data_IF_705132985102
#
_entry.id   IF_705132985102
#
_cell.length_a   1.000
_cell.length_b   1.000
_cell.length_c   1.000
_cell.angle_alpha   90.00
_cell.angle_beta   90.00
_cell.angle_gamma   90.00
#
_symmetry.space_group_name_H-M   'P 1'
#
loop_
_entity.id
_entity.type
_entity.pdbx_description
1 polymer ?
#
# COMPACT_ATOMS: atom_id res chain seq x y z
N UNK A 1 -11.19 81.46 -55.27
CA UNK A 1 -11.26 82.86 -54.42
C UNK A 1 -11.40 82.41 -52.59
N UNK A 2 -10.09 82.29 -52.23
CA UNK A 2 -10.33 82.27 -50.68
C UNK A 2 -9.03 82.59 -50.84
N UNK A 3 -8.92 84.30 -50.12
CA UNK A 3 -8.16 85.42 -49.00
C UNK A 3 -8.68 84.70 -47.79
N UNK A 4 -7.71 84.78 -46.86
CA UNK A 4 -6.54 85.22 -46.65
C UNK A 4 -6.10 85.41 -45.07
N UNK A 5 -4.87 85.53 -44.57
CA UNK A 5 -4.75 86.12 -42.98
C UNK A 5 -5.07 85.54 -42.40
N UNK A 6 -4.35 85.71 -40.54
CA UNK A 6 -2.52 86.18 -40.69
C UNK A 6 -2.73 85.67 -38.85
N UNK A 7 -1.50 85.08 -39.01
CA UNK A 7 -0.42 85.67 -37.45
C UNK A 7 -0.79 85.64 -36.62
N UNK A 8 -0.44 84.93 -34.81
CA UNK A 8 0.45 85.54 -34.41
C UNK A 8 0.43 84.53 -32.97
N UNK A 9 1.09 84.28 -31.78
CA UNK A 9 1.55 83.38 -31.16
C UNK A 9 1.48 83.60 -29.60
N UNK A 10 1.20 82.30 -28.68
CA UNK A 10 1.19 83.19 -27.48
C UNK A 10 1.91 81.81 -26.42
N UNK A 11 2.93 81.93 -25.76
CA UNK A 11 3.63 81.30 -25.16
C UNK A 11 2.45 80.39 -23.81
N UNK A 12 2.40 78.90 -23.33
CA UNK A 12 1.86 78.66 -22.22
C UNK A 12 3.17 77.89 -21.07
N UNK A 13 3.06 78.54 -20.37
CA UNK A 13 3.63 77.96 -19.14
C UNK A 13 3.20 76.76 -18.46
N UNK A 14 4.32 75.64 -18.71
CA UNK A 14 4.04 74.59 -18.10
C UNK A 14 4.18 74.02 -16.80
N UNK A 15 3.59 74.40 -15.45
CA UNK A 15 3.85 73.67 -14.30
C UNK A 15 3.54 72.55 -14.44
N UNK A 16 5.22 72.11 -13.91
CA UNK A 16 4.92 69.98 -13.92
C UNK A 16 4.64 69.76 -12.45
N UNK A 17 3.05 69.39 -12.09
CA UNK A 17 2.90 68.39 -10.83
C UNK A 17 3.68 67.15 -10.62
N UNK A 18 4.11 66.48 -10.26
CA UNK A 18 4.86 65.25 -9.67
C UNK A 18 4.31 64.12 -9.04
N UNK A 19 3.72 63.71 -9.77
CA UNK A 19 2.58 62.71 -9.37
C UNK A 19 3.45 61.19 -8.92
N UNK A 20 4.15 61.19 -8.17
CA UNK A 20 4.81 59.94 -7.90
C UNK A 20 3.81 58.70 -7.70
N UNK A 21 4.04 57.54 -8.52
CA UNK A 21 3.23 56.48 -8.29
C UNK A 21 4.07 55.53 -7.72
N UNK A 22 3.95 54.95 -6.96
CA UNK A 22 4.52 53.70 -6.11
C UNK A 22 4.83 52.56 -7.09
N UNK A 23 4.88 52.33 -8.10
CA UNK A 23 4.81 51.03 -8.43
C UNK A 23 5.57 49.71 -7.65
N UNK A 24 4.50 48.84 -6.92
CA UNK A 24 4.67 47.88 -6.40
C UNK A 24 5.42 46.95 -7.34
N UNK A 25 6.98 46.44 -7.22
CA UNK A 25 7.65 45.20 -8.70
C UNK A 25 6.76 44.01 -8.13
N UNK A 26 6.01 43.73 -9.36
CA UNK A 26 5.59 42.50 -9.52
C UNK A 26 6.66 41.67 -9.46
N UNK A 27 6.84 40.78 -8.62
CA UNK A 27 7.30 39.52 -8.30
C UNK A 27 7.28 38.51 -9.77
N UNK A 28 8.84 38.24 -10.14
CA UNK A 28 8.66 37.70 -11.57
C UNK A 28 7.86 36.35 -10.88
N UNK A 29 7.16 35.87 -11.96
CA UNK A 29 5.78 34.60 -11.67
C UNK A 29 7.26 33.29 -12.17
N UNK A 30 7.86 32.27 -11.54
CA UNK A 30 8.51 31.97 -11.78
C UNK A 30 8.51 30.67 -12.59
N UNK A 31 8.73 30.89 -14.05
CA UNK A 31 8.61 30.30 -14.98
C UNK A 31 8.86 28.85 -14.26
N UNK A 32 7.95 27.84 -14.23
CA UNK A 32 8.17 26.63 -14.87
C UNK A 32 8.88 26.27 -15.57
N UNK A 33 10.31 25.31 -15.28
CA UNK A 33 11.33 25.00 -16.44
C UNK A 33 10.73 23.80 -17.18
N UNK A 34 10.91 23.70 -18.71
CA UNK A 34 9.85 22.62 -19.38
C UNK A 34 10.45 21.20 -18.74
N UNK A 35 9.34 20.53 -18.55
CA UNK A 35 9.75 19.03 -18.05
C UNK A 35 10.38 18.15 -19.04
N UNK A 36 11.22 17.22 -18.64
CA UNK A 36 12.10 16.17 -19.37
C UNK A 36 11.15 15.83 -20.39
N UNK A 37 11.48 15.30 -21.32
CA UNK A 37 10.91 14.19 -22.03
C UNK A 37 10.56 12.70 -21.91
N UNK A 38 9.52 12.58 -21.96
CA UNK A 38 8.96 10.96 -21.04
C UNK A 38 10.06 9.79 -21.85
N UNK A 39 10.56 8.99 -20.91
CA UNK A 39 11.28 7.87 -21.12
C UNK A 39 10.49 6.84 -20.40
N UNK A 40 10.15 5.77 -21.67
CA UNK A 40 9.03 5.22 -20.42
C UNK A 40 9.55 3.52 -20.11
N UNK A 41 9.23 2.94 -19.51
CA UNK A 41 9.40 1.43 -19.02
C UNK A 41 7.93 0.83 -18.24
N UNK A 42 8.30 -0.79 -18.93
CA UNK A 42 7.22 -1.31 -18.70
C UNK A 42 7.00 -2.02 -17.51
N UNK A 43 6.38 -2.78 -16.97
CA UNK A 43 6.54 -3.87 -15.43
C UNK A 43 5.07 -4.55 -15.50
N UNK A 44 5.42 -5.85 -15.24
CA UNK A 44 4.17 -6.75 -14.97
C UNK A 44 4.33 -7.09 -13.37
N UNK A 45 3.78 -5.74 -12.33
CA UNK A 45 3.74 -5.99 -11.06
C UNK A 45 3.39 -6.96 -10.65
N UNK A 46 2.11 -7.71 -11.05
CA UNK A 46 1.76 -9.12 -10.27
C UNK A 46 2.58 -10.01 -10.53
N UNK A 47 2.94 -10.12 -11.89
CA UNK A 47 4.35 -11.17 -12.30
C UNK A 47 5.18 -10.76 -11.04
N UNK A 48 6.00 -9.32 -10.70
CA UNK A 48 7.21 -9.59 -10.27
C UNK A 48 6.68 -10.07 -8.51
N UNK A 49 5.45 -9.62 -7.88
CA UNK A 49 4.70 -10.14 -6.86
C UNK A 49 4.89 -11.25 -6.47
N UNK A 50 4.26 -12.02 -8.01
CA UNK A 50 3.91 -13.90 -7.81
C UNK A 50 5.24 -14.54 -8.01
N UNK A 51 6.48 -14.09 -8.59
CA UNK A 51 7.72 -14.93 -8.80
C UNK A 51 8.92 -14.45 -8.04
N UNK A 52 8.69 -13.78 -7.28
CA UNK A 52 10.02 -13.15 -6.29
C UNK A 52 9.93 -14.52 -5.51
N UNK A 53 11.63 -14.32 -4.75
CA UNK A 53 12.21 -15.32 -3.77
C UNK A 53 10.86 -14.95 -3.13
N UNK A 54 11.58 -13.61 -2.31
CA UNK A 54 10.96 -13.32 -0.90
C UNK A 54 9.05 -13.57 -0.68
N UNK A 55 8.68 -13.44 -2.16
CA UNK A 55 7.19 -13.44 -2.16
C UNK A 55 6.79 -15.26 -1.91
N UNK A 56 7.66 -16.01 -2.39
CA UNK A 56 7.51 -17.18 -2.28
C UNK A 56 7.46 -17.90 -1.31
N UNK A 57 8.90 -17.09 0.01
CA UNK A 57 9.06 -17.35 1.17
C UNK A 57 7.73 -17.27 2.09
N UNK A 58 7.56 -16.23 2.21
CA UNK A 58 6.31 -15.69 2.85
C UNK A 58 5.38 -16.23 2.46
N UNK A 59 4.71 -16.79 1.39
CA UNK A 59 3.62 -17.80 1.10
C UNK A 59 3.97 -19.26 2.18
N UNK A 60 5.16 -20.09 1.60
CA UNK A 60 5.32 -20.82 1.95
C UNK A 60 5.53 -20.85 3.92
N UNK A 61 5.43 -19.65 4.19
CA UNK A 61 5.29 -19.41 5.94
C UNK A 61 3.97 -19.04 6.12
N UNK A 62 3.25 -18.53 5.41
CA UNK A 62 1.60 -18.21 5.96
C UNK A 62 1.42 -19.68 5.53
N UNK A 63 1.44 -20.60 4.51
CA UNK A 63 0.84 -21.92 4.86
C UNK A 63 1.35 -22.58 5.84
N UNK A 64 2.24 -22.47 6.27
CA UNK A 64 2.82 -23.59 7.24
C UNK A 64 2.08 -23.30 8.52
N UNK A 65 1.74 -21.95 8.98
CA UNK A 65 0.72 -20.89 10.22
C UNK A 65 -0.60 -21.54 9.98
N UNK A 66 -0.80 -21.52 9.23
CA UNK A 66 -2.57 -21.81 8.34
C UNK A 66 -2.61 -23.64 9.18
N UNK A 67 -1.81 -24.38 8.70
CA UNK A 67 -1.93 -25.84 8.37
C UNK A 67 -1.68 -26.04 10.59
N UNK A 68 -0.76 -25.33 10.96
CA UNK A 68 -0.69 -25.10 12.81
C UNK A 68 -1.61 -24.75 13.15
N UNK A 69 -2.41 -23.45 12.60
CA UNK A 69 -3.59 -23.22 13.22
C UNK A 69 -4.82 -23.88 13.41
N UNK A 70 -5.00 -24.34 11.69
CA UNK A 70 -5.84 -25.49 11.77
C UNK A 70 -6.20 -27.18 12.67
N UNK A 71 -4.10 -27.43 12.46
CA UNK A 71 -4.43 -28.36 13.75
C UNK A 71 -4.90 -27.81 15.04
N UNK A 72 -4.25 -26.60 15.47
CA UNK A 72 -5.10 -26.29 16.73
C UNK A 72 -6.78 -25.85 17.16
N UNK A 73 -7.23 -25.55 15.86
CA UNK A 73 -8.51 -25.74 15.98
C UNK A 73 -9.19 -26.57 15.96
N UNK A 74 -8.69 -28.00 15.61
CA UNK A 74 -9.17 -29.01 15.59
C UNK A 74 -9.36 -29.97 17.08
N UNK A 75 -8.25 -29.80 17.17
CA UNK A 75 -8.17 -30.52 18.64
C UNK A 75 -8.71 -29.55 19.58
N UNK A 76 -8.95 -28.32 19.55
CA UNK A 76 -10.16 -27.43 20.47
C UNK A 76 -11.37 -28.12 20.29
N UNK A 77 -11.83 -28.40 18.60
CA UNK A 77 -13.40 -28.81 18.52
C UNK A 77 -13.66 -30.07 18.86
N UNK A 78 -12.80 -30.66 18.92
CA UNK A 78 -12.97 -32.03 19.07
C UNK A 78 -13.17 -31.94 20.86
N UNK A 79 -12.23 -31.40 21.37
CA UNK A 79 -12.25 -30.83 22.87
C UNK A 79 -13.63 -30.70 23.51
N UNK A 80 -13.87 -29.93 22.59
CA UNK A 80 -15.82 -29.12 22.86
C UNK A 80 -16.55 -30.38 22.74
N UNK A 81 -16.07 -31.00 21.54
CA UNK A 81 -18.20 -32.10 21.79
C UNK A 81 -17.27 -33.56 22.54
N UNK A 82 -16.08 -33.84 23.15
CA UNK A 82 -16.05 -34.45 23.99
C UNK A 82 -16.68 -33.74 25.71
N UNK A 83 -16.25 -32.39 25.89
CA UNK A 83 -17.06 -31.84 26.71
C UNK A 83 -18.69 -31.77 26.69
N UNK A 84 -19.48 -31.50 25.42
CA UNK A 84 -20.45 -31.74 25.13
C UNK A 84 -21.37 -32.78 25.07
N UNK A 85 -20.91 -34.14 25.29
CA UNK A 85 -21.10 -35.88 25.46
C UNK A 85 -21.30 -35.63 26.82
N UNK A 86 -20.06 -35.74 27.88
CA UNK A 86 -19.96 -35.59 28.87
C UNK A 86 -20.99 -34.67 29.75
N UNK A 87 -21.04 -33.50 29.62
CA UNK A 87 -22.20 -32.64 30.12
C UNK A 87 -23.84 -33.59 29.84
N UNK A 88 -23.94 -33.55 28.44
CA UNK A 88 -25.37 -34.64 28.30
C UNK A 88 -25.18 -35.56 29.13
N UNK A 89 -24.33 -36.83 29.70
CA UNK A 89 -24.64 -37.65 30.69
C UNK A 89 -25.04 -37.13 31.41
N UNK A 90 -24.30 -36.25 32.23
CA UNK A 90 -24.02 -35.44 33.80
C UNK A 90 -25.48 -34.87 33.62
N UNK A 91 -26.24 -34.88 32.83
CA UNK A 91 -27.57 -34.06 33.21
C UNK A 91 -28.62 -34.54 34.00
N UNK A 92 -28.25 -35.91 33.93
CA UNK A 92 -29.91 -36.91 34.72
C UNK A 92 -29.32 -37.20 36.08
N UNK A 93 -27.24 -36.93 36.71
CA UNK A 93 -26.52 -37.18 37.55
C UNK A 93 -26.47 -36.34 38.51
N UNK A 94 -26.31 -35.08 38.53
CA UNK A 94 -26.11 -33.85 38.62
C UNK A 94 -27.80 -32.61 39.35
N UNK A 95 -27.30 -32.11 40.72
CA UNK A 95 -28.12 -31.35 40.83
C UNK A 95 -28.60 -30.55 39.72
N UNK A 96 -29.71 -29.70 39.25
CA UNK A 96 -30.13 -28.62 38.71
C UNK A 96 -28.92 -27.32 38.46
N UNK A 97 -28.64 -26.85 39.46
CA UNK A 97 -27.95 -25.72 39.81
C UNK A 97 -26.20 -26.42 39.55
N UNK A 98 -25.92 -27.53 39.96
CA UNK A 98 -24.64 -27.97 39.54
C UNK A 98 -24.46 -28.08 37.80
N UNK A 99 -25.69 -28.70 37.29
CA UNK A 99 -25.72 -28.87 35.98
C UNK A 99 -25.72 -27.37 35.55
N UNK A 100 -26.16 -26.02 35.61
CA UNK A 100 -26.73 -25.13 34.98
C UNK A 100 -24.92 -24.47 34.82
N UNK A 101 -24.03 -24.72 36.53
CA UNK A 101 -22.94 -23.97 36.21
C UNK A 101 -21.91 -24.72 35.55
N UNK A 102 -21.92 -25.96 35.25
CA UNK A 102 -20.99 -26.92 34.50
C UNK A 102 -21.68 -26.52 32.51
N UNK A 103 -22.87 -25.99 32.17
CA UNK A 103 -23.73 -25.57 31.49
C UNK A 103 -22.91 -24.16 30.66
N UNK A 104 -22.90 -23.53 31.54
CA UNK A 104 -22.46 -21.77 31.66
C UNK A 104 -20.59 -21.90 31.44
N UNK A 105 -20.04 -22.59 31.65
CA UNK A 105 -18.50 -22.66 31.94
C UNK A 105 -18.38 -23.64 30.28
N UNK A 106 -19.17 -24.53 29.80
CA UNK A 106 -19.42 -24.98 28.44
C UNK A 106 -19.39 -23.90 27.42
N UNK A 107 -20.50 -23.52 27.69
CA UNK A 107 -20.80 -22.00 26.71
C UNK A 107 -19.99 -20.79 26.73
N UNK A 108 -18.84 -20.38 28.11
CA UNK A 108 -18.16 -19.94 27.77
C UNK A 108 -16.31 -20.33 26.56
N UNK A 109 -16.21 -21.86 27.02
CA UNK A 109 -15.41 -21.93 26.40
C UNK A 109 -15.58 -22.65 24.78
N UNK A 110 -16.68 -22.41 24.38
CA UNK A 110 -16.77 -22.32 22.92
C UNK A 110 -17.17 -21.34 22.88
N UNK A 111 -17.23 -19.95 23.25
CA UNK A 111 -17.24 -18.29 22.71
C UNK A 111 -15.68 -18.25 22.99
N UNK A 112 -14.97 -18.68 23.57
CA UNK A 112 -13.55 -18.47 23.41
C UNK A 112 -12.68 -18.79 22.58
N UNK A 113 -13.01 -20.66 21.89
CA UNK A 113 -12.78 -21.29 21.03
C UNK A 113 -13.18 -20.55 19.50
N UNK A 114 -14.06 -19.51 19.39
CA UNK A 114 -14.59 -18.98 18.58
C UNK A 114 -14.12 -17.73 18.37
N UNK A 115 -13.65 -16.65 19.32
CA UNK A 115 -12.61 -16.18 19.35
C UNK A 115 -11.35 -16.29 18.84
N UNK A 116 -10.87 -17.21 19.74
CA UNK A 116 -9.34 -17.59 19.26
C UNK A 116 -9.29 -17.97 17.99
N UNK A 117 -10.20 -18.85 17.23
CA UNK A 117 -10.58 -18.91 15.60
C UNK A 117 -10.46 -17.65 14.65
N UNK A 118 -11.63 -15.99 14.86
CA UNK A 118 -11.16 -15.10 14.69
C UNK A 118 -9.80 -14.53 14.66
N UNK A 119 -9.53 -14.39 16.18
CA UNK A 119 -7.62 -14.22 16.22
C UNK A 119 -7.05 -14.26 15.36
N UNK A 120 -6.97 -15.79 15.42
CA UNK A 120 -5.73 -16.49 14.34
C UNK A 120 -5.76 -16.12 13.25
N UNK A 121 -7.15 -15.82 12.63
CA UNK A 121 -7.32 -16.02 10.84
C UNK A 121 -6.66 -13.29 11.08
N UNK A 122 -7.35 -13.28 11.50
CA UNK A 122 -7.29 -11.77 11.46
C UNK A 122 -5.25 -11.34 11.65
N UNK A 123 -4.85 -12.41 12.46
CA UNK A 123 -3.20 -12.22 13.19
C UNK A 123 -2.48 -13.18 11.56
N UNK A 124 -2.84 -13.78 11.07
CA UNK A 124 -2.51 -14.13 9.58
C UNK A 124 -2.46 -12.99 8.44
N UNK A 125 -3.67 -12.94 8.42
CA UNK A 125 -3.77 -11.91 7.55
C UNK A 125 -2.92 -10.42 7.51
N UNK A 126 -2.76 -9.72 8.99
CA UNK A 126 -2.11 -8.85 9.34
C UNK A 126 -0.24 -9.21 8.97
N UNK A 127 -0.29 -10.17 9.58
CA UNK A 127 1.22 -10.26 9.24
C UNK A 127 1.57 -11.00 7.94
N UNK A 128 0.99 -11.50 7.02
CA UNK A 128 0.91 -11.80 5.39
C UNK A 128 1.03 -10.19 4.74
N UNK A 129 -0.07 -9.47 4.86
CA UNK A 129 0.19 -8.14 4.19
C UNK A 129 1.34 -7.18 4.98
N UNK A 130 1.42 -7.04 6.32
CA UNK A 130 3.01 -6.69 6.38
C UNK A 130 3.82 -6.75 5.69
N UNK A 131 4.10 -8.21 6.13
CA UNK A 131 5.17 -9.03 5.11
C UNK A 131 5.53 -8.81 3.44
N UNK A 132 3.98 -8.84 3.02
CA UNK A 132 4.30 -8.65 1.45
C UNK A 132 4.32 -6.94 1.15
N UNK A 133 4.32 -6.15 2.56
CA UNK A 133 4.46 -4.90 2.31
C UNK A 133 5.93 -4.28 1.97
N UNK A 134 6.64 -4.95 2.94
CA UNK A 134 7.62 -4.81 3.03
C UNK A 134 8.49 -5.53 1.37
N UNK A 135 8.12 -6.26 1.05
CA UNK A 135 8.49 -6.85 -1.03
C UNK A 135 7.98 -5.71 -1.61
N UNK A 136 6.94 -4.87 -1.89
CA UNK A 136 6.82 -3.72 -2.17
C UNK A 136 7.60 -2.34 -2.25
N UNK A 137 7.69 -2.59 -1.26
CA UNK A 137 8.78 -1.28 -0.64
C UNK A 137 9.99 -1.18 -1.45
N UNK A 138 10.41 -2.54 -1.30
CA UNK A 138 12.16 -2.91 -1.65
C UNK A 138 11.69 -2.96 -3.39
N UNK A 139 10.37 -3.56 -4.19
CA UNK A 139 10.14 -3.05 -5.65
C UNK A 139 10.48 -1.87 -5.94
N UNK A 140 9.83 -0.91 -5.03
CA UNK A 140 10.11 0.40 -5.48
C UNK A 140 11.23 0.81 -5.77
N UNK A 141 12.13 0.73 -4.55
CA UNK A 141 13.44 1.16 -4.40
C UNK A 141 14.34 0.34 -6.30
N UNK A 142 14.30 -0.76 -6.09
CA UNK A 142 14.73 -1.57 -7.30
C UNK A 142 14.32 -0.86 -8.67
N UNK A 143 12.91 -0.65 -8.45
CA UNK A 143 12.46 0.24 -9.98
C UNK A 143 13.37 1.22 -10.08
N UNK A 144 13.61 2.27 -8.49
CA UNK A 144 14.04 3.81 -8.89
C UNK A 144 15.63 4.05 -9.26
N UNK A 145 16.14 2.43 -8.32
CA UNK A 145 18.03 2.72 -8.88
C UNK A 145 17.77 2.34 -10.49
N UNK A 146 16.78 1.33 -11.19
CA UNK A 146 16.73 1.26 -12.61
C UNK A 146 16.45 2.49 -13.70
N UNK A 147 15.90 2.90 -12.54
CA UNK A 147 15.58 4.59 -13.60
C UNK A 147 16.38 5.47 -13.84
N UNK A 148 17.41 5.73 -12.54
CA UNK A 148 18.85 5.88 -12.63
C UNK A 148 19.37 5.97 -13.27
N UNK A 149 19.50 4.22 -13.69
CA UNK A 149 21.04 3.74 -14.24
C UNK A 149 20.21 4.10 -15.99
N UNK A 150 18.99 3.32 -16.13
CA UNK A 150 19.07 3.54 -17.65
C UNK A 150 18.12 4.41 -18.27
N UNK A 151 17.63 5.54 -17.77
CA UNK A 151 17.40 6.85 -17.96
C UNK A 151 15.92 6.94 -18.30
N UNK A 152 15.18 6.23 -17.54
CA UNK A 152 13.62 5.56 -17.46
C UNK A 152 12.93 6.65 -16.58
N UNK A 153 12.13 7.62 -16.57
CA UNK A 153 11.23 8.87 -16.11
C UNK A 153 9.74 8.43 -15.84
N UNK A 154 9.24 7.29 -16.37
CA UNK A 154 7.85 6.80 -15.76
C UNK A 154 8.16 5.41 -16.31
N UNK A 155 7.14 4.44 -14.80
CA UNK A 155 7.35 3.18 -15.58
C UNK A 155 5.61 3.17 -15.45
N UNK A 156 5.17 1.77 -16.17
CA UNK A 156 4.07 1.57 -16.66
C UNK A 156 3.88 0.38 -16.02
N UNK A 157 2.57 -0.10 -15.18
CA UNK A 157 1.51 -1.25 -14.69
C UNK A 157 1.19 -2.03 -16.43
N UNK A 158 2.14 -3.13 -16.87
CA UNK A 158 1.48 -4.15 -17.99
C UNK A 158 0.05 -4.10 -18.12
N UNK A 159 -0.48 -4.26 -17.22
CA UNK A 159 -2.08 -4.49 -17.38
C UNK A 159 -2.58 -3.20 -17.31
N UNK A 160 -2.11 -2.08 -17.75
CA UNK A 160 -2.97 -0.55 -18.19
C UNK A 160 -2.51 -0.48 -19.47
N UNK A 161 -1.53 -1.68 -20.06
CA UNK A 161 -0.68 -0.85 -21.42
C UNK A 161 -1.42 -2.18 -22.12
N UNK A 162 -2.02 -1.60 -23.47
CA UNK A 162 -2.35 -2.95 -24.40
C UNK A 162 -1.61 -3.46 -25.27
N UNK A 163 -0.62 -2.27 -25.79
CA UNK A 163 0.53 -3.00 -26.21
C UNK A 163 1.85 -1.82 -26.16
N UNK A 164 3.18 -2.83 -26.06
CA UNK A 164 4.13 -2.38 -26.04
C UNK A 164 5.51 -2.74 -26.70
N UNK A 165 6.80 -2.37 -26.54
CA UNK A 165 7.56 -3.04 -27.11
C UNK A 165 8.39 -3.65 -26.23
N UNK A 166 8.94 -4.98 -26.50
CA UNK A 166 9.42 -5.87 -25.33
C UNK A 166 10.62 -5.66 -25.34
N UNK A 167 11.82 -4.28 -25.63
CA UNK A 167 12.61 -3.66 -25.62
C UNK A 167 12.53 -2.79 -24.21
N UNK A 168 11.18 -2.15 -24.00
CA UNK A 168 11.17 -1.42 -22.57
C UNK A 168 10.67 -1.73 -21.49
N UNK A 169 10.38 -3.86 -21.57
CA UNK A 169 9.75 -4.46 -20.31
C UNK A 169 10.95 -5.02 -19.44
N UNK A 170 10.95 -4.26 -18.31
CA UNK A 170 11.45 -4.39 -17.14
C UNK A 170 11.59 -5.59 -16.28
N UNK A 171 10.32 -6.42 -16.68
CA UNK A 171 10.03 -7.30 -15.49
C UNK A 171 11.08 -8.31 -15.09
N UNK A 172 11.31 -8.77 -16.12
CA UNK A 172 12.72 -9.87 -15.66
C UNK A 172 14.13 -9.15 -15.25
N UNK A 173 14.36 -8.01 -15.51
CA UNK A 173 15.55 -7.09 -14.49
C UNK A 173 15.31 -6.79 -12.92
N UNK A 174 14.16 -6.43 -12.91
CA UNK A 174 13.87 -6.24 -11.69
C UNK A 174 13.03 -7.21 -11.03
N UNK A 175 12.70 -8.49 -11.30
CA UNK A 175 12.81 -9.26 -10.35
C UNK A 175 13.94 -9.95 -10.23
N UNK A 176 14.86 -9.87 -10.95
CA UNK A 176 16.20 -10.67 -10.87
C UNK A 176 17.03 -10.16 -9.50
N UNK A 177 17.13 -8.58 -10.03
CA UNK A 177 17.88 -7.41 -8.87
C UNK A 177 16.41 -7.47 -7.56
N UNK A 178 15.45 -7.65 -7.48
CA UNK A 178 14.76 -7.90 -6.38
C UNK A 178 15.27 -8.96 -5.48
N UNK A 179 15.24 -10.14 -6.51
CA UNK A 179 15.63 -11.65 -5.78
C UNK A 179 17.13 -11.50 -4.92
N UNK A 180 17.93 -10.59 -5.99
CA UNK A 180 19.06 -10.55 -5.04
C UNK A 180 19.64 -9.39 -4.04
N UNK A 181 19.08 -8.13 -3.89
CA UNK A 181 18.82 -7.30 -2.67
C UNK A 181 17.74 -8.04 -1.84
N UNK A 182 16.68 -9.27 -1.55
CA UNK A 182 15.48 -9.39 -1.10
C UNK A 182 15.14 -10.64 -1.02
N UNK A 183 16.20 -12.23 -1.34
CA UNK A 183 15.89 -13.23 -1.51
C UNK A 183 14.90 -13.62 -0.55
N UNK A 184 14.67 -13.33 0.55
CA UNK A 184 13.83 -13.67 2.00
C UNK A 184 13.07 -12.87 2.28
N UNK A 185 11.88 -13.16 3.35
CA UNK A 185 11.36 -12.06 4.08
C UNK A 185 10.67 -13.17 5.33
N UNK A 186 10.78 -13.01 6.98
CA UNK A 186 10.15 -13.82 7.53
C UNK A 186 8.60 -12.85 7.87
N UNK A 187 7.91 -13.72 7.75
CA UNK A 187 6.62 -13.07 8.54
C UNK A 187 6.39 -13.10 9.92
N UNK A 188 6.24 -12.01 10.13
CA UNK A 188 6.61 -12.03 11.91
C UNK A 188 5.21 -12.91 12.60
N UNK A 189 5.93 -12.47 14.04
CA UNK A 189 5.24 -13.79 15.08
C UNK A 189 3.60 -13.09 15.24
N UNK A 190 3.28 -12.34 14.76
CA UNK A 190 2.43 -11.51 15.55
C UNK A 190 1.44 -10.95 16.60
N UNK A 191 2.85 -11.03 17.61
CA UNK A 191 2.87 -10.65 19.11
C UNK A 191 3.70 -9.14 19.13
N UNK A 192 2.77 -8.17 18.75
CA UNK A 192 3.09 -6.76 18.93
C UNK A 192 1.68 -5.70 19.06
N UNK A 193 1.08 -6.08 20.36
CA UNK A 193 0.43 -5.14 21.79
C UNK A 193 0.34 -6.34 22.73
#
# INVERSE_FOLDING_TARGET
MRAGRARQPARFLRLCVLGAALALPAAPAAALEPLPPAVAAVIDYQRILRDAKAAQSIRRQVEARRQRYQEQIAGEEQRLHEADKALAKQRSILAPEAYAEKRRVFETDVAEVQRMVQDRRRQLDEVSASALSEVRNRLIEVVGDLAETAGFNIVLPSSGVLLFSPSIDLTEDVLNLLDRRLPDVKVPDGTGR
#
